data_IF_106557455363
#
_entry.id   IF_106557455363
#
_cell.length_a   1.000
_cell.length_b   1.000
_cell.length_c   1.000
_cell.angle_alpha   90.00
_cell.angle_beta   90.00
_cell.angle_gamma   90.00
#
_symmetry.space_group_name_H-M   'P 1'
#
loop_
_entity.id
_entity.type
_entity.pdbx_description
1 polymer ?
#
# COMPACT_ATOMS: atom_id res chain seq x y z
N UNK A 1 13.46 -10.86 -1.89
CA UNK A 1 12.96 -10.79 -0.75
C UNK A 1 11.32 -9.77 -0.36
N UNK A 2 10.28 -10.74 -0.46
CA UNK A 2 8.92 -10.40 -0.57
C UNK A 2 8.51 -9.85 0.83
N UNK A 3 9.43 -8.96 1.66
CA UNK A 3 9.00 -8.68 3.12
C UNK A 3 8.70 -7.03 2.51
N UNK A 4 7.54 -6.51 3.32
CA UNK A 4 7.35 -5.27 4.05
C UNK A 4 7.62 -4.77 5.08
N UNK A 5 8.47 -3.73 5.26
CA UNK A 5 8.88 -3.05 6.81
C UNK A 5 7.89 -1.78 5.73
N UNK A 6 7.26 -0.87 7.22
CA UNK A 6 6.84 0.28 6.79
C UNK A 6 6.55 1.38 8.21
N UNK A 7 7.13 2.18 8.87
CA UNK A 7 7.05 2.49 9.54
C UNK A 7 5.84 3.79 9.94
N UNK A 8 4.90 3.24 10.69
CA UNK A 8 3.57 3.68 11.22
C UNK A 8 3.57 4.50 11.99
N UNK A 9 3.02 5.84 12.33
CA UNK A 9 2.57 6.82 13.79
C UNK A 9 1.48 6.58 13.68
N UNK A 10 0.62 6.44 15.27
CA UNK A 10 -0.65 6.96 15.90
C UNK A 10 -0.51 7.61 16.96
N UNK A 11 -0.51 8.43 16.87
CA UNK A 11 -0.93 9.40 18.24
C UNK A 11 0.68 9.43 19.27
N UNK A 12 0.94 9.86 18.21
CA UNK A 12 3.03 10.07 18.91
C UNK A 12 3.80 8.68 19.12
N UNK A 13 2.87 7.81 18.84
CA UNK A 13 3.45 6.19 18.83
C UNK A 13 3.86 5.96 17.45
N UNK A 14 5.46 5.42 17.65
CA UNK A 14 5.77 4.66 16.37
C UNK A 14 5.74 3.51 16.44
N UNK A 15 5.35 2.46 15.11
CA UNK A 15 5.48 1.27 14.62
C UNK A 15 6.06 0.81 13.46
N UNK A 16 6.35 -0.21 14.17
CA UNK A 16 7.31 -0.84 12.72
C UNK A 16 6.33 -1.98 12.34
N UNK A 17 6.05 -1.76 10.90
CA UNK A 17 5.21 -2.82 10.55
C UNK A 17 5.74 -3.14 9.74
N UNK A 18 6.20 -4.89 10.20
CA UNK A 18 6.51 -5.69 9.21
C UNK A 18 5.60 -7.09 8.83
N UNK A 19 5.41 -7.42 7.40
CA UNK A 19 4.64 -8.33 7.47
C UNK A 19 5.13 -9.05 5.58
N UNK A 20 4.74 -9.46 5.05
CA UNK A 20 4.40 -10.36 3.56
C UNK A 20 4.03 -9.51 2.87
N UNK A 21 4.72 -8.97 1.70
CA UNK A 21 4.21 -8.50 0.70
C UNK A 21 2.86 -9.47 -0.47
N UNK A 22 1.85 -9.39 -0.13
CA UNK A 22 0.83 -9.80 -0.93
C UNK A 22 1.20 -9.89 -2.14
N UNK A 23 1.19 -11.56 -3.14
CA UNK A 23 0.93 -11.48 -4.55
C UNK A 23 -0.47 -10.94 -4.94
N UNK A 24 -0.09 -9.48 -5.87
CA UNK A 24 -1.31 -8.93 -6.98
C UNK A 24 -1.31 -10.42 -8.36
N UNK A 25 -2.64 -10.81 -8.26
CA UNK A 25 -3.05 -11.71 -9.33
C UNK A 25 -3.39 -10.68 -10.56
N UNK A 26 -2.44 -10.52 -11.36
CA UNK A 26 -2.20 -9.35 -12.40
C UNK A 26 -2.88 -10.14 -14.24
N UNK A 27 -3.86 -9.41 -14.61
CA UNK A 27 -4.19 -9.71 -16.22
C UNK A 27 -3.75 -9.06 -17.11
N UNK A 28 -2.36 -9.53 -17.47
CA UNK A 28 -1.54 -8.85 -18.83
C UNK A 28 -2.91 -8.59 -20.08
N UNK A 29 -2.85 -7.00 -19.97
CA UNK A 29 -3.39 -6.52 -21.46
C UNK A 29 -3.03 -6.45 -22.76
N UNK A 30 -3.62 -6.39 -23.75
CA UNK A 30 -2.31 -6.15 -25.32
C UNK A 30 -2.68 -4.31 -25.42
N UNK A 31 -2.85 -3.53 -24.64
CA UNK A 31 -2.98 -2.54 -25.03
C UNK A 31 -1.26 -2.18 -24.34
N UNK A 32 -1.03 -0.44 -24.85
CA UNK A 32 0.21 0.02 -24.91
C UNK A 32 -0.14 1.48 -25.12
N UNK A 33 0.74 1.99 -24.13
CA UNK A 33 0.95 3.40 -24.30
C UNK A 33 2.09 4.15 -24.02
N UNK A 34 2.69 5.20 -24.12
CA UNK A 34 4.17 5.66 -23.65
C UNK A 34 4.08 6.79 -22.45
N UNK A 35 4.88 6.64 -21.64
CA UNK A 35 4.69 7.25 -20.16
C UNK A 35 6.52 7.52 -19.94
N UNK A 36 6.38 9.12 -20.54
CA UNK A 36 8.06 9.32 -21.12
C UNK A 36 8.49 8.99 -21.95
N UNK A 37 9.74 8.24 -21.46
CA UNK A 37 10.65 7.83 -22.45
C UNK A 37 10.37 6.41 -22.63
N UNK A 38 9.04 5.53 -22.08
CA UNK A 38 8.98 3.91 -22.35
C UNK A 38 8.12 3.50 -23.00
N UNK A 39 7.99 3.06 -23.51
CA UNK A 39 6.67 2.34 -24.08
C UNK A 39 6.09 0.69 -22.87
N UNK A 40 5.14 1.38 -22.57
CA UNK A 40 4.20 0.55 -21.03
C UNK A 40 3.32 -0.52 -21.96
N UNK A 41 3.28 -1.49 -21.18
CA UNK A 41 1.78 -2.04 -21.29
C UNK A 41 0.95 -2.22 -20.23
N UNK A 42 -0.10 -2.51 -20.61
CA UNK A 42 -1.35 -2.15 -19.41
C UNK A 42 -1.50 -3.53 -18.94
N UNK A 43 -1.31 -3.70 -17.20
CA UNK A 43 -2.45 -4.73 -16.65
C UNK A 43 -3.12 -4.46 -15.54
N UNK A 44 -4.51 -5.62 -15.17
CA UNK A 44 -5.26 -4.83 -14.28
C UNK A 44 -5.30 -6.28 -13.55
N UNK A 45 -5.96 -5.72 -11.66
CA UNK A 45 -6.02 -6.39 -11.14
C UNK A 45 -7.02 -6.30 -9.99
N UNK A 46 -7.60 -7.17 -9.33
CA UNK A 46 -8.69 -6.53 -8.50
C UNK A 46 -7.97 -6.91 -6.97
N UNK A 47 -8.64 -6.35 -6.47
CA UNK A 47 -7.94 -6.69 -4.67
C UNK A 47 -8.96 -5.76 -3.71
N UNK A 48 -8.98 -6.57 -2.78
CA UNK A 48 -9.38 -6.19 -0.95
C UNK A 48 -9.03 -5.00 -1.52
N UNK A 49 -10.12 -3.52 -0.89
CA UNK A 49 -9.60 -2.19 -0.67
C UNK A 49 -8.47 -2.14 0.90
N UNK A 50 -9.26 -2.85 1.75
CA UNK A 50 -8.27 -2.81 2.61
C UNK A 50 -7.15 -3.48 2.60
N UNK A 51 -6.89 -4.41 1.63
CA UNK A 51 -5.26 -4.70 1.49
C UNK A 51 -4.49 -3.51 1.22
N UNK A 52 -5.03 -2.87 0.70
CA UNK A 52 -4.75 -1.24 0.07
C UNK A 52 -4.25 -0.73 0.76
N UNK A 53 -5.25 -0.34 1.80
CA UNK A 53 -5.68 1.00 2.34
C UNK A 53 -5.20 0.26 4.17
N UNK A 54 -4.72 -0.83 4.44
CA UNK A 54 -4.62 -0.89 5.68
C UNK A 54 -4.17 -0.22 7.11
N UNK A 55 -3.32 0.69 6.66
CA UNK A 55 -2.98 1.75 7.23
C UNK A 55 -4.16 3.06 7.27
N UNK A 56 -4.79 2.82 6.85
CA UNK A 56 -5.93 4.38 7.13
C UNK A 56 -7.15 3.84 8.08
N UNK A 57 -7.77 4.02 8.66
CA UNK A 57 -8.81 4.26 9.93
C UNK A 57 -9.23 5.42 10.09
N UNK A 58 -10.48 5.08 9.65
CA UNK A 58 -12.17 6.12 9.95
C UNK A 58 -12.45 5.60 11.54
N UNK A 59 -13.06 6.67 11.94
CA UNK A 59 -14.41 6.39 12.42
C UNK A 59 -15.62 5.66 11.97
N UNK A 60 -16.10 5.91 10.80
CA UNK A 60 -16.94 4.35 10.56
C UNK A 60 -16.45 3.02 10.29
N UNK A 61 -14.77 2.67 10.60
CA UNK A 61 -14.58 1.38 10.35
C UNK A 61 -14.69 0.66 12.00
N UNK A 62 -14.88 1.52 12.80
CA UNK A 62 -15.53 0.56 13.89
C UNK A 62 -16.89 0.50 14.21
N UNK A 63 -17.68 0.72 12.97
CA UNK A 63 -18.85 0.33 12.97
C UNK A 63 -18.86 -0.47 12.30
N UNK A 64 -18.15 -0.94 11.53
CA UNK A 64 -17.81 -2.30 10.41
C UNK A 64 -18.52 -3.48 11.44
N UNK A 65 -19.42 -4.27 11.69
CA UNK A 65 -19.99 -5.51 11.57
C UNK A 65 -18.80 -6.68 11.53
N UNK A 66 -18.25 -7.50 12.67
CA UNK A 66 -17.12 -8.35 12.61
C UNK A 66 -17.26 -9.40 12.03
N UNK A 67 -18.60 -9.99 12.09
CA UNK A 67 -19.62 -11.06 11.89
C UNK A 67 -19.72 -11.15 10.20
N UNK A 68 -19.90 -9.87 9.84
CA UNK A 68 -19.89 -9.76 7.98
C UNK A 68 -19.23 -8.91 7.53
N UNK A 69 -18.35 -8.37 7.67
CA UNK A 69 -17.22 -7.62 7.11
C UNK A 69 -17.39 -7.81 5.05
N UNK A 70 -18.03 -6.29 5.11
CA UNK A 70 -18.62 -6.03 3.57
C UNK A 70 -17.20 -5.62 3.18
N UNK A 71 -16.81 -6.92 2.04
CA UNK A 71 -15.17 -6.76 1.66
C UNK A 71 -15.64 -5.58 0.03
N UNK A 72 -15.22 -4.42 0.47
CA UNK A 72 -15.10 -3.79 -1.20
C UNK A 72 -13.90 -4.30 -1.59
N UNK A 73 -14.37 -4.48 -3.09
CA UNK A 73 -13.34 -4.66 -4.06
C UNK A 73 -12.59 -3.10 -4.78
N UNK A 74 -11.44 -3.19 -4.90
CA UNK A 74 -10.77 -2.23 -5.81
C UNK A 74 -10.05 -2.55 -6.93
N UNK A 75 -10.51 -2.20 -8.54
CA UNK A 75 -9.65 -2.44 -9.79
C UNK A 75 -8.12 -1.68 -9.58
N UNK A 76 -7.35 -2.30 -10.14
CA UNK A 76 -5.99 -1.42 -10.27
C UNK A 76 -5.50 -1.91 -11.72
N UNK A 77 -5.35 -0.18 -12.07
CA UNK A 77 -4.52 -0.43 -13.12
C UNK A 77 -3.06 -0.11 -13.45
N UNK A 78 -2.20 -0.97 -13.93
CA UNK A 78 -1.06 -0.50 -14.18
C UNK A 78 -0.13 -0.69 -15.14
N UNK A 79 0.55 0.33 -15.54
CA UNK A 79 1.24 0.51 -16.92
C UNK A 79 2.91 0.46 -16.22
N UNK A 80 3.55 -0.94 -16.88
CA UNK A 80 4.62 -1.50 -16.77
C UNK A 80 5.31 -1.03 -18.22
N UNK A 81 6.74 -1.11 -17.92
CA UNK A 81 7.79 -1.30 -19.24
C UNK A 81 8.32 -2.44 -19.17
N UNK A 82 9.02 -3.12 -20.24
CA UNK A 82 9.90 -4.23 -20.39
C UNK A 82 11.35 -3.60 -20.42
N UNK A 83 11.32 -2.50 -20.81
CA UNK A 83 12.77 -1.99 -21.17
C UNK A 83 13.21 -2.08 -19.77
N UNK A 84 12.57 -2.07 -18.29
CA UNK A 84 12.94 -1.92 -17.36
C UNK A 84 12.93 -3.01 -16.35
N UNK A 85 13.66 -4.52 -16.36
CA UNK A 85 13.09 -5.93 -16.13
C UNK A 85 12.73 -5.70 -14.45
N UNK A 86 12.63 -4.82 -13.62
CA UNK A 86 12.59 -5.19 -12.22
C UNK A 86 10.99 -5.28 -12.48
N UNK A 87 10.73 -6.39 -11.28
CA UNK A 87 9.26 -6.92 -10.85
C UNK A 87 9.10 -5.72 -9.28
N UNK A 88 9.16 -4.32 -9.75
CA UNK A 88 9.33 -3.29 -8.60
C UNK A 88 8.01 -2.22 -9.34
N UNK A 89 7.41 -1.40 -8.29
CA UNK A 89 6.71 -0.61 -8.82
C UNK A 89 6.10 0.59 -7.43
N UNK A 90 5.43 1.56 -7.72
CA UNK A 90 5.41 2.58 -6.31
C UNK A 90 4.63 1.62 -5.21
N UNK A 91 4.81 2.25 -4.23
CA UNK A 91 3.76 1.37 -2.91
C UNK A 91 4.49 -0.01 -2.68
N UNK A 92 3.33 -0.93 -2.34
CA UNK A 92 2.89 -2.25 -2.79
C UNK A 92 2.27 -3.27 -3.94
N UNK A 93 2.67 -2.62 -5.21
CA UNK A 93 2.73 -2.78 -6.10
C UNK A 93 3.47 -3.68 -7.05
N UNK A 94 3.61 -4.59 -7.03
CA UNK A 94 4.68 -5.38 -7.60
C UNK A 94 4.33 -7.15 -8.38
N UNK A 95 5.32 -7.56 -9.19
CA UNK A 95 5.19 -8.51 -9.53
C UNK A 95 5.13 -8.66 -11.22
N UNK A 96 5.13 -7.64 -11.84
CA UNK A 96 4.85 -7.70 -13.47
C UNK A 96 6.04 -7.68 -13.58
N UNK A 97 6.49 -7.93 -15.17
CA UNK A 97 7.57 -8.12 -15.71
C UNK A 97 8.56 -7.17 -15.93
N UNK A 98 8.09 -6.18 -16.14
CA UNK A 98 8.80 -4.86 -15.75
C UNK A 98 8.48 -3.91 -14.55
N UNK A 99 9.39 -2.46 -14.66
CA UNK A 99 9.07 -1.79 -13.72
C UNK A 99 7.82 -0.95 -14.29
N UNK A 100 6.99 -1.07 -13.22
CA UNK A 100 5.54 0.13 -13.09
C UNK A 100 5.73 1.67 -13.04
N UNK A 101 5.41 1.84 -13.89
CA UNK A 101 5.50 3.00 -13.91
C UNK A 101 4.13 4.29 -13.82
N UNK A 102 3.10 3.57 -13.83
CA UNK A 102 1.89 4.43 -13.61
C UNK A 102 1.09 3.25 -12.71
N UNK A 103 0.28 3.66 -11.92
CA UNK A 103 -0.57 2.43 -11.41
C UNK A 103 -2.00 3.26 -10.67
N UNK A 104 -3.34 3.25 -10.77
CA UNK A 104 -4.46 3.53 -10.75
C UNK A 104 -5.03 2.74 -9.99
N UNK A 105 -5.69 3.34 -8.74
CA UNK A 105 -6.37 2.50 -7.84
C UNK A 105 -7.24 3.29 -7.28
N UNK A 106 -8.84 3.29 -7.51
CA UNK A 106 -9.52 3.50 -6.97
C UNK A 106 -9.80 4.91 -7.62
N UNK A 107 -9.82 6.15 -6.78
CA UNK A 107 -9.75 7.64 -7.19
C UNK A 107 -7.93 8.40 -7.07
N UNK A 108 -7.06 7.08 -6.73
CA UNK A 108 -5.76 7.73 -6.54
C UNK A 108 -4.62 6.42 -8.36
N UNK A 109 -3.95 8.28 -8.38
CA UNK A 109 -3.00 7.62 -9.53
C UNK A 109 -1.84 8.11 -8.70
N UNK A 110 -0.90 7.30 -8.91
CA UNK A 110 0.54 7.35 -9.08
C UNK A 110 0.74 7.07 -10.15
N UNK A 111 1.83 8.24 -10.10
CA UNK A 111 2.79 8.47 -11.62
C UNK A 111 4.21 8.35 -11.45
N UNK A 112 5.15 7.25 -11.94
CA UNK A 112 6.59 7.65 -12.07
C UNK A 112 6.99 9.09 -12.76
N UNK A 113 7.87 9.56 -12.17
CA UNK A 113 8.01 11.20 -12.75
C UNK A 113 9.55 11.26 -13.45
N UNK A 114 10.52 10.55 -12.11
CA UNK A 114 11.53 10.20 -12.95
C UNK A 114 12.11 8.84 -12.44
N UNK A 115 13.16 8.17 -13.55
CA UNK A 115 13.67 7.14 -13.66
C UNK A 115 15.40 7.18 -13.65
N UNK A 116 16.72 7.09 -12.84
CA UNK A 116 17.38 7.13 -12.31
C UNK A 116 18.23 5.71 -12.30
N UNK A 117 18.70 5.37 -13.38
CA UNK A 117 19.46 3.70 -13.37
C UNK A 117 20.99 4.33 -13.26
N UNK A 118 21.76 3.49 -12.31
CA UNK A 118 23.42 3.52 -12.21
C UNK A 118 23.57 5.49 -12.09
N UNK A 119 22.80 5.55 -10.51
CA UNK A 119 23.46 6.92 -10.47
C UNK A 119 24.83 7.47 -10.05
N UNK A 120 25.31 8.29 -10.51
CA UNK A 120 27.04 8.35 -10.31
C UNK A 120 26.93 8.48 -8.47
N UNK A 121 26.41 8.94 -7.87
CA UNK A 121 26.58 9.01 -6.68
C UNK A 121 25.40 7.54 -5.64
N UNK A 122 26.41 7.11 -5.09
CA UNK A 122 26.06 5.89 -4.02
C UNK A 122 24.38 6.39 -3.33
N UNK A 123 23.16 5.76 -3.78
CA UNK A 123 21.68 6.09 -2.93
C UNK A 123 21.75 5.61 -1.71
N UNK A 124 21.77 5.59 -0.75
CA UNK A 124 21.77 4.73 0.19
C UNK A 124 20.27 4.73 0.38
N UNK A 125 19.64 3.32 0.43
CA UNK A 125 18.20 3.32 1.12
C UNK A 125 18.40 2.38 2.56
N UNK A 126 17.80 3.29 3.30
CA UNK A 126 18.00 2.81 4.87
C UNK A 126 16.54 2.11 5.23
N UNK A 127 16.88 0.75 5.27
CA UNK A 127 15.44 0.33 6.12
C UNK A 127 14.94 0.81 7.48
N UNK A 128 13.59 1.30 7.53
CA UNK A 128 13.01 1.90 8.88
C UNK A 128 13.39 0.38 10.05
N UNK A 129 13.99 1.53 11.41
CA UNK A 129 14.27 0.37 12.10
C UNK A 129 13.63 0.96 13.42
N UNK A 130 12.65 1.79 13.66
CA UNK A 130 12.60 2.95 15.01
C UNK A 130 11.01 2.18 15.04
N UNK A 131 10.43 1.97 16.02
CA UNK A 131 9.27 1.72 16.49
C UNK A 131 9.18 0.47 17.11
N UNK A 132 8.07 0.06 17.75
CA UNK A 132 6.79 -1.37 17.98
C UNK A 132 6.85 -1.97 17.04
N UNK A 133 7.62 -3.42 16.58
CA UNK A 133 7.32 -4.44 16.09
C UNK A 133 5.95 -5.05 16.07
N UNK A 134 5.66 -4.68 14.97
CA UNK A 134 4.40 -5.51 14.92
C UNK A 134 3.90 -6.09 13.10
N UNK A 135 2.76 -6.59 13.22
CA UNK A 135 2.40 -6.90 11.64
C UNK A 135 1.29 -6.17 11.63
N UNK A 136 0.42 -5.91 9.93
CA UNK A 136 -0.70 -5.75 9.79
C UNK A 136 -1.95 -5.49 10.80
N UNK A 137 -2.40 -6.97 11.06
CA UNK A 137 -3.32 -7.25 11.69
C UNK A 137 -3.25 -7.14 12.60
N UNK A 138 -1.97 -6.92 13.81
CA UNK A 138 -1.86 -6.50 15.30
C UNK A 138 -2.17 -5.17 15.20
N UNK A 139 -1.51 -4.67 14.34
CA UNK A 139 -1.41 -2.86 14.02
C UNK A 139 -2.89 -2.41 13.86
N UNK A 140 -3.74 -3.57 13.23
CA UNK A 140 -4.88 -2.66 13.17
C UNK A 140 -5.87 -2.98 14.48
N UNK A 141 -5.39 -4.06 15.28
CA UNK A 141 -6.02 -4.43 16.54
C UNK A 141 -6.23 -3.26 17.48
N UNK A 142 -4.48 -3.06 17.74
CA UNK A 142 -4.02 -1.85 18.48
C UNK A 142 -4.78 -0.60 17.96
N UNK A 143 -4.84 0.09 16.59
CA UNK A 143 -5.69 1.41 16.17
C UNK A 143 -6.76 1.09 17.00
N UNK A 144 -7.48 0.18 16.23
CA UNK A 144 -8.82 -0.13 16.60
C UNK A 144 -9.58 0.13 18.53
N UNK A 145 -8.60 -0.83 18.90
CA UNK A 145 -8.22 -0.72 20.25
C UNK A 145 -8.33 1.14 21.31
N UNK A 146 -7.55 1.60 20.32
CA UNK A 146 -7.06 3.02 20.94
C UNK A 146 -8.59 3.70 20.52
N UNK A 147 -8.93 3.21 19.27
CA UNK A 147 -9.90 4.23 18.86
C UNK A 147 -11.19 4.39 19.52
N UNK A 148 -11.67 2.96 20.28
CA UNK A 148 -12.61 2.50 20.83
C UNK A 148 -12.18 3.17 22.36
N UNK A 149 -11.37 2.82 22.82
CA UNK A 149 -10.96 4.12 23.96
C UNK A 149 -11.03 5.36 23.89
N UNK A 150 -10.63 6.13 23.10
CA UNK A 150 -10.93 7.46 22.78
C UNK A 150 -12.22 7.82 22.61
N UNK A 151 -12.96 7.27 21.62
CA UNK A 151 -14.40 7.17 21.99
C UNK A 151 -15.55 7.14 23.11
N UNK A 152 -15.26 5.77 23.79
CA UNK A 152 -15.55 5.97 25.26
C UNK A 152 -14.93 7.04 26.24
N UNK A 153 -13.85 7.24 26.63
CA UNK A 153 -13.09 8.46 27.18
C UNK A 153 -13.97 9.68 27.08
N UNK A 154 -14.45 10.25 25.67
CA UNK A 154 -15.26 11.55 25.14
C UNK A 154 -16.46 11.60 26.10
N UNK A 155 -17.88 10.17 25.42
CA UNK A 155 -18.65 10.08 26.46
C UNK A 155 -18.72 10.43 28.10
N UNK A 156 -17.36 9.91 28.96
CA UNK A 156 -17.18 10.34 30.59
C UNK A 156 -17.10 12.08 30.58
N UNK A 157 -16.65 12.71 29.73
CA UNK A 157 -16.32 13.67 29.56
C UNK A 157 -17.17 15.28 29.71
N UNK A 158 -18.55 14.29 29.00
CA UNK A 158 -20.11 15.21 28.93
C UNK A 158 -21.26 14.96 30.02
N UNK A 159 -20.87 14.38 30.80
CA UNK A 159 -21.62 13.58 32.13
C UNK A 159 -21.39 14.05 33.12
#
# INVERSE_FOLDING_TARGET
DNRLIQAQEFYGKRFLVKDELQPIKWKMESESKQVGNYLCFRATAVVPEKELTWYNFSWGDLNVDKDNPEVKLTQIEAWYTLQIPLKQGPAEYWGLPGLILEVSAGDTTMLCSQVVINPKDKVEIKTPDKGKETNKLDYNNIIQSKMLEMRNNRGRRRG
#
